data_IF_291605304143
#
_entry.id   IF_291605304143
#
_cell.length_a   1.000
_cell.length_b   1.000
_cell.length_c   1.000
_cell.angle_alpha   90.00
_cell.angle_beta   90.00
_cell.angle_gamma   90.00
#
_symmetry.space_group_name_H-M   'P 1'
#
loop_
_entity.id
_entity.type
_entity.pdbx_description
1 polymer ?
#
# COMPACT_ATOMS: atom_id res chain seq x y z
N UNK A 1 -9.53 11.89 7.30
CA UNK A 1 -9.02 11.55 6.38
C UNK A 1 -8.35 10.78 6.46
N UNK A 2 -7.49 10.14 5.58
CA UNK A 2 -6.98 9.29 5.99
C UNK A 2 -5.64 9.45 5.55
N UNK A 3 -5.07 9.72 5.01
CA UNK A 3 -4.32 10.45 5.87
C UNK A 3 -2.41 9.73 5.97
N UNK A 4 -2.46 8.35 5.64
CA UNK A 4 -1.50 8.35 5.87
C UNK A 4 -0.48 7.71 4.96
N UNK A 5 -1.10 8.02 3.40
CA UNK A 5 0.17 7.68 2.00
C UNK A 5 1.46 7.77 2.37
N UNK A 6 1.75 9.37 3.00
CA UNK A 6 3.56 9.42 2.94
C UNK A 6 3.76 8.91 4.40
N UNK A 7 3.28 8.72 5.61
CA UNK A 7 3.69 7.97 6.88
C UNK A 7 3.65 6.92 6.53
N UNK A 8 2.91 5.76 5.94
CA UNK A 8 3.38 4.70 5.70
C UNK A 8 4.55 4.28 4.89
N UNK A 9 4.65 5.14 3.57
CA UNK A 9 5.75 5.17 2.91
C UNK A 9 6.88 5.51 3.93
N UNK A 10 7.25 6.67 4.44
CA UNK A 10 8.25 6.87 4.68
C UNK A 10 8.69 5.53 5.84
N UNK A 11 7.92 5.07 6.37
CA UNK A 11 7.76 3.93 7.83
C UNK A 11 8.47 2.44 6.97
N UNK A 12 8.04 2.24 5.83
CA UNK A 12 8.56 1.37 4.52
C UNK A 12 9.54 1.29 4.10
N UNK A 13 10.37 2.41 4.19
CA UNK A 13 11.47 2.88 3.62
C UNK A 13 12.45 2.30 4.69
N UNK A 14 12.29 1.95 6.05
CA UNK A 14 13.30 1.34 6.85
C UNK A 14 12.73 0.01 6.59
N UNK A 15 12.31 -0.64 6.01
CA UNK A 15 12.41 -2.14 5.72
C UNK A 15 12.44 -2.43 4.31
N UNK A 16 12.69 -1.84 3.23
CA UNK A 16 12.75 -1.97 2.14
C UNK A 16 14.16 -1.54 1.60
N UNK A 17 14.64 -1.92 0.47
CA UNK A 17 15.99 -1.78 0.05
C UNK A 17 15.25 -0.87 -1.10
N UNK A 18 16.49 0.56 -1.10
CA UNK A 18 15.76 1.45 -1.87
C UNK A 18 15.13 1.50 -3.75
N UNK A 19 15.99 0.53 -4.06
CA UNK A 19 15.76 0.12 -5.09
C UNK A 19 14.37 -0.90 -5.45
N UNK A 20 14.22 -1.74 -4.51
CA UNK A 20 12.87 -1.62 -4.43
C UNK A 20 11.71 -1.38 -4.44
N UNK A 21 12.03 -0.30 -3.41
CA UNK A 21 11.40 0.58 -2.48
C UNK A 21 10.99 1.66 -4.40
N UNK A 22 11.86 2.23 -4.76
CA UNK A 22 11.38 2.91 -6.29
C UNK A 22 11.04 2.36 -7.45
N UNK A 23 11.13 0.78 -7.27
CA UNK A 23 10.49 0.09 -7.94
C UNK A 23 8.86 -0.46 -8.27
N UNK A 24 8.85 -0.60 -6.91
CA UNK A 24 7.75 -1.35 -6.44
C UNK A 24 6.54 -0.65 -5.38
N UNK A 25 7.00 0.21 -4.43
CA UNK A 25 6.21 0.81 -3.82
C UNK A 25 6.23 2.65 -4.27
N UNK A 26 7.11 3.46 -5.03
CA UNK A 26 6.90 4.17 -5.22
C UNK A 26 6.00 5.04 -6.18
N UNK A 27 4.82 3.79 -6.92
CA UNK A 27 4.53 4.15 -7.56
C UNK A 27 2.90 3.94 -7.05
N UNK A 28 2.83 3.31 -6.33
CA UNK A 28 1.61 2.86 -5.07
C UNK A 28 1.16 3.83 -4.44
N UNK A 29 -0.43 3.96 -4.76
CA UNK A 29 -1.43 4.80 -4.40
C UNK A 29 -2.19 4.62 -3.28
N UNK A 30 -2.63 5.01 -2.56
CA UNK A 30 -3.94 5.07 -2.19
C UNK A 30 -5.04 4.95 -2.71
N UNK A 31 -5.90 4.26 -2.29
CA UNK A 31 -7.35 4.77 -3.29
C UNK A 31 -8.52 5.00 -2.22
N UNK A 32 -8.72 6.68 -1.77
CA UNK A 32 -9.35 7.05 -0.90
C UNK A 32 -10.70 7.04 -1.09
N UNK A 33 -11.42 6.69 -2.43
CA UNK A 33 -12.61 6.25 -2.32
C UNK A 33 -13.09 5.23 -2.13
N UNK A 34 -12.36 4.44 -1.94
CA UNK A 34 -12.78 2.89 -1.64
C UNK A 34 -12.10 2.48 -0.57
N UNK A 35 -11.09 3.09 -0.11
CA UNK A 35 -10.76 2.85 1.50
C UNK A 35 -11.18 2.82 2.63
N UNK A 36 -11.05 2.09 3.37
CA UNK A 36 -11.56 2.99 5.00
C UNK A 36 -10.71 2.41 5.92
N UNK A 37 -11.52 2.97 7.22
CA UNK A 37 -10.02 2.85 8.35
C UNK A 37 -9.98 1.26 8.40
N UNK A 38 -10.29 -0.02 8.43
CA UNK A 38 -10.45 -1.14 8.63
C UNK A 38 -10.13 -1.88 6.83
N UNK A 39 -10.36 -0.75 5.58
CA UNK A 39 -9.86 -1.59 4.96
C UNK A 39 -9.17 -0.78 3.99
N UNK A 40 -7.97 -0.89 3.66
CA UNK A 40 -7.04 -0.31 2.21
C UNK A 40 -6.79 -0.88 1.36
N UNK A 41 -7.15 0.35 0.55
CA UNK A 41 -6.96 -0.37 -1.17
C UNK A 41 -6.38 0.50 -1.49
N UNK A 42 -4.88 0.06 -2.07
CA UNK A 42 -3.62 0.63 -3.01
C UNK A 42 -3.95 0.50 -4.30
N UNK A 43 -3.44 1.00 -5.20
CA UNK A 43 -3.38 0.95 -6.38
C UNK A 43 -1.85 1.17 -6.95
N UNK A 44 -1.70 0.27 -8.23
CA UNK A 44 -0.44 0.31 -8.59
C UNK A 44 -0.72 0.13 -9.90
N UNK A 45 0.52 0.14 -11.20
CA UNK A 45 0.47 0.04 -12.33
C UNK A 45 0.00 -0.73 -13.21
N UNK A 46 0.52 -2.44 -12.28
CA UNK A 46 -0.04 -3.42 -13.21
C UNK A 46 -0.29 -4.63 -12.49
N UNK A 47 -0.94 -5.60 -12.59
CA UNK A 47 -1.25 -7.12 -11.85
C UNK A 47 -0.18 -7.46 -11.60
N UNK A 48 0.71 -7.60 -11.87
CA UNK A 48 2.17 -8.68 -12.06
C UNK A 48 2.48 -7.60 -10.45
N UNK A 49 2.74 -6.79 -10.53
CA UNK A 49 3.39 -5.41 -9.32
C UNK A 49 2.26 -5.53 -8.27
N UNK A 50 1.15 -5.78 -8.58
CA UNK A 50 -0.24 -5.61 -7.64
C UNK A 50 -0.06 -6.63 -6.80
N UNK A 51 0.05 -7.97 -7.38
CA UNK A 51 0.19 -9.44 -7.06
C UNK A 51 1.47 -9.39 -6.45
N UNK A 52 2.44 -9.04 -6.69
CA UNK A 52 3.87 -9.15 -6.10
C UNK A 52 3.64 -8.34 -4.60
N UNK A 53 3.06 -7.35 -4.76
CA UNK A 53 2.83 -6.48 -3.95
C UNK A 53 2.35 -6.78 -2.19
N UNK A 54 1.32 -7.15 -3.28
CA UNK A 54 0.19 -8.11 -2.15
C UNK A 54 0.91 -9.28 -1.51
N UNK A 55 0.98 -9.93 -2.31
CA UNK A 55 2.37 -11.19 -1.57
C UNK A 55 3.56 -10.76 -0.60
N UNK A 56 3.86 -10.10 -1.29
CA UNK A 56 5.31 -9.69 -0.28
C UNK A 56 5.46 -8.60 1.00
N UNK A 57 4.82 -7.37 0.80
CA UNK A 57 4.61 -6.27 1.40
C UNK A 57 3.15 -5.84 2.06
N UNK A 58 2.29 -6.57 1.88
CA UNK A 58 0.62 -6.42 2.62
C UNK A 58 0.58 -6.52 3.44
N UNK A 59 1.54 -7.67 4.38
CA UNK A 59 1.51 -7.53 5.76
C UNK A 59 2.14 -6.88 6.76
N UNK A 60 3.25 -6.18 6.31
CA UNK A 60 4.04 -5.15 6.19
C UNK A 60 3.19 -3.67 6.60
N UNK A 61 2.82 -3.43 5.81
CA UNK A 61 2.08 -2.35 5.66
C UNK A 61 0.92 -2.30 6.63
N UNK A 62 0.16 -3.34 6.70
CA UNK A 62 -0.99 -3.57 8.20
C UNK A 62 -0.25 -3.32 8.93
N UNK A 63 0.89 -3.53 9.67
CA UNK A 63 1.44 -3.67 11.15
C UNK A 63 1.76 -2.35 10.97
N UNK A 64 2.48 -1.18 10.19
CA UNK A 64 2.21 0.03 10.18
C UNK A 64 1.22 0.90 9.86
N UNK A 65 0.14 0.14 9.71
CA UNK A 65 -0.56 1.23 9.76
C UNK A 65 -1.58 1.05 10.48
N UNK A 66 -1.53 -0.34 11.65
CA UNK A 66 -1.83 -0.42 13.11
C UNK A 66 -0.98 -0.25 14.38
N UNK A 67 -0.10 0.15 14.12
CA UNK A 67 0.79 0.94 14.68
C UNK A 67 0.37 2.49 14.84
N UNK A 68 0.34 3.09 13.65
CA UNK A 68 -0.36 4.74 13.77
C UNK A 68 -1.42 4.72 14.06
N UNK A 69 -2.48 3.84 13.32
CA UNK A 69 -4.19 4.17 14.20
C UNK A 69 -4.64 3.40 15.38
N UNK A 70 -3.71 2.04 15.50
CA UNK A 70 -4.38 1.47 16.44
C UNK A 70 -5.59 0.46 15.84
N UNK A 71 -5.53 0.72 14.44
CA UNK A 71 -6.58 -0.26 14.01
C UNK A 71 -5.93 -1.51 12.59
N UNK A 72 -6.62 -2.72 12.87
CA UNK A 72 -5.71 -3.01 11.98
C UNK A 72 -6.36 -3.70 10.64
N UNK A 73 -5.92 -2.69 9.37
CA UNK A 73 -6.56 -3.12 8.32
C UNK A 73 -6.16 -4.34 7.43
N UNK A 74 -7.37 -4.32 6.51
CA UNK A 74 -7.41 -5.41 5.31
C UNK A 74 -6.67 -4.07 4.33
N UNK A 75 -5.32 -5.38 3.76
CA UNK A 75 -5.06 -4.51 2.96
C UNK A 75 -5.17 -4.99 1.74
N UNK A 76 -5.53 -4.67 0.30
CA UNK A 76 -6.21 -5.17 -0.75
C UNK A 76 -4.72 -3.72 -1.90
N UNK A 77 -4.30 -4.69 -2.84
CA UNK A 77 -3.66 -3.88 -3.74
C UNK A 77 -3.92 -4.62 -5.05
N UNK A 78 -3.98 -3.72 -5.95
CA UNK A 78 -4.61 -3.72 -7.01
C UNK A 78 -4.70 -2.99 -8.48
N UNK A 79 -4.07 -3.72 -9.28
CA UNK A 79 -4.01 -2.79 -10.60
C UNK A 79 -5.08 -1.37 -11.08
N UNK A 80 -4.86 -0.46 -11.36
CA UNK A 80 -5.77 0.30 -12.12
C UNK A 80 -5.48 -0.18 -13.23
N UNK A 81 -6.74 -0.17 -13.42
CA UNK A 81 -6.68 -0.86 -15.26
C UNK A 81 -7.75 0.23 -15.75
N UNK A 82 -7.39 0.65 -16.74
CA UNK A 82 -8.19 1.63 -17.11
C UNK A 82 -9.17 1.36 -18.23
N UNK A 83 -9.43 0.95 -18.76
CA UNK A 83 -10.12 0.30 -19.74
C UNK A 83 -10.82 0.53 -19.62
N UNK A 84 -11.27 1.17 -20.37
CA UNK A 84 -11.93 1.17 -20.63
C UNK A 84 -12.73 1.46 -20.45
#
# INVERSE_FOLDING_TARGET
>A
MFFLQNEVFNELQKYILPNEFNKYIKNLTINEKNSKPDFVVFNTTNEFIAKFIQTKYASKIEEIILEKTGIKPKILITSKKDNI
#
